data_IF_024400116350
#
_entry.id   IF_024400116350
#
_cell.length_a   1.000
_cell.length_b   1.000
_cell.length_c   1.000
_cell.angle_alpha   90.00
_cell.angle_beta   90.00
_cell.angle_gamma   90.00
#
_symmetry.space_group_name_H-M   'P 1'
#
loop_
_entity.id
_entity.type
_entity.pdbx_description
1 polymer ?
#
# COMPACT_ATOMS: atom_id res chain seq x y z
N UNK A 1 6.68 -3.32 4.16
CA UNK A 1 6.54 -2.73 2.88
C UNK A 1 5.21 -3.66 1.95
N UNK A 2 5.01 -4.85 2.23
CA UNK A 2 4.03 -5.00 1.51
C UNK A 2 2.67 -4.59 2.11
N UNK A 3 2.01 -4.54 3.52
CA UNK A 3 0.71 -3.66 3.88
C UNK A 3 0.72 -1.82 3.40
N UNK A 4 1.71 -1.55 3.06
CA UNK A 4 2.26 -0.18 2.67
C UNK A 4 1.99 0.04 0.92
N UNK A 5 2.20 -1.12 0.72
CA UNK A 5 1.50 -0.78 -1.02
C UNK A 5 0.16 -0.97 -1.17
N UNK A 6 -0.45 -2.08 -0.40
CA UNK A 6 -1.56 -2.18 -0.39
C UNK A 6 -2.77 -0.89 0.36
N UNK A 7 -1.97 -0.57 1.35
CA UNK A 7 -2.74 0.85 2.07
C UNK A 7 -2.98 1.98 0.75
N UNK A 8 -1.81 2.08 -0.02
CA UNK A 8 -1.22 3.23 -1.04
C UNK A 8 -2.33 2.82 -2.26
N UNK A 9 -2.11 1.67 -2.83
CA UNK A 9 -3.34 1.57 -4.02
C UNK A 9 -4.94 1.03 -3.74
N UNK A 10 -5.10 1.01 -2.39
CA UNK A 10 -6.28 0.57 -2.16
C UNK A 10 -6.94 1.96 -2.00
N UNK A 11 -6.51 3.52 -1.11
CA UNK A 11 -6.87 4.70 -1.18
C UNK A 11 -6.78 5.36 -2.40
N UNK A 12 -5.52 4.89 -3.43
CA UNK A 12 -6.09 5.61 -5.12
C UNK A 12 -6.98 5.19 -5.69
N UNK A 13 -7.85 3.88 -5.07
CA UNK A 13 -9.00 3.06 -5.33
C UNK A 13 -10.41 3.01 -4.74
N UNK A 14 -10.03 4.22 -4.33
CA UNK A 14 -11.01 4.82 -2.68
C UNK A 14 -11.61 3.39 -2.18
N UNK A 15 -10.96 2.23 -1.83
CA UNK A 15 -11.40 1.14 -1.18
C UNK A 15 -11.74 0.97 0.34
N UNK A 16 -12.74 1.80 0.94
CA UNK A 16 -12.88 1.90 2.68
C UNK A 16 -12.29 0.53 3.28
N UNK A 17 -12.84 -0.88 2.76
CA UNK A 17 -12.51 -1.97 3.29
C UNK A 17 -11.07 -2.22 3.54
N UNK A 18 -10.72 -2.76 2.19
CA UNK A 18 -9.11 -2.93 2.09
C UNK A 18 -7.80 -1.87 2.41
N UNK A 19 -8.61 -0.41 2.85
CA UNK A 19 -7.90 0.74 3.04
C UNK A 19 -8.12 0.52 4.97
N UNK A 20 -8.99 0.64 5.50
CA UNK A 20 -8.85 0.59 7.22
C UNK A 20 -8.49 -0.59 7.27
N UNK A 21 -8.66 -2.03 6.88
CA UNK A 21 -8.10 -3.49 7.38
C UNK A 21 -6.57 -3.45 7.19
N UNK A 22 -6.12 -3.17 6.34
CA UNK A 22 -4.23 -3.06 5.32
C UNK A 22 -4.23 -1.87 6.22
N UNK A 23 -4.45 -0.36 6.93
CA UNK A 23 -3.84 0.21 7.57
C UNK A 23 -3.76 -0.45 8.69
N UNK A 24 -4.89 -1.27 9.67
CA UNK A 24 -5.07 -1.62 10.78
C UNK A 24 -3.17 -2.68 10.76
N UNK A 25 -3.43 -3.53 10.39
CA UNK A 25 -2.10 -4.18 9.73
C UNK A 25 -0.66 -4.04 9.08
N UNK A 26 -0.77 -2.63 9.14
CA UNK A 26 0.62 -1.72 8.75
C UNK A 26 1.17 -1.23 9.50
N UNK A 27 -0.47 -0.55 10.66
CA UNK A 27 0.06 -0.33 12.08
C UNK A 27 1.12 -1.25 12.94
N UNK A 28 0.36 -2.34 12.76
CA UNK A 28 1.50 -3.49 14.04
C UNK A 28 2.18 -3.98 13.08
N UNK A 29 2.75 -4.36 12.07
CA UNK A 29 4.03 -4.54 11.24
C UNK A 29 5.20 -3.55 11.54
N UNK A 30 4.61 -2.31 10.94
CA UNK A 30 5.54 -1.01 10.69
C UNK A 30 6.09 -0.56 12.04
N UNK A 31 5.28 -1.37 13.82
CA UNK A 31 5.17 -0.36 15.47
C UNK A 31 4.87 0.81 14.93
N UNK A 32 4.75 1.51 13.84
CA UNK A 32 3.98 3.28 13.69
C UNK A 32 2.76 3.67 13.94
N UNK A 33 2.15 4.15 14.53
CA UNK A 33 0.68 4.13 14.38
C UNK A 33 -0.12 5.29 13.42
N UNK A 34 0.80 6.09 13.30
CA UNK A 34 0.78 6.93 12.36
C UNK A 34 0.87 7.11 10.95
N UNK A 35 1.53 6.30 10.67
CA UNK A 35 2.57 6.38 8.86
C UNK A 35 1.23 5.58 8.17
N UNK A 36 0.42 4.77 8.49
CA UNK A 36 -1.00 4.28 7.86
C UNK A 36 -1.58 5.34 7.36
N UNK A 37 -2.04 6.06 8.01
CA UNK A 37 -2.77 7.54 8.17
C UNK A 37 -2.38 8.21 7.23
N UNK A 38 -0.89 8.43 7.01
CA UNK A 38 -0.08 9.39 6.08
C UNK A 38 -0.26 8.65 5.12
N UNK A 39 0.69 7.52 4.64
CA UNK A 39 0.19 6.53 3.42
C UNK A 39 -1.09 7.20 3.09
N UNK A 40 -2.29 6.49 3.37
CA UNK A 40 -3.58 6.73 3.15
C UNK A 40 -4.19 8.12 2.26
N UNK A 41 -3.24 9.10 3.01
CA UNK A 41 -3.85 10.33 2.33
C UNK A 41 -3.00 11.14 1.50
N UNK A 42 -1.53 10.85 1.84
CA UNK A 42 -0.72 11.57 1.19
C UNK A 42 0.67 10.97 1.18
N UNK A 43 1.07 9.20 0.35
CA UNK A 43 2.48 8.92 0.75
C UNK A 43 3.44 9.75 0.26
N UNK A 44 3.50 10.73 -0.15
CA UNK A 44 4.57 11.45 -1.25
C UNK A 44 5.00 12.26 0.04
N UNK A 45 4.12 12.89 1.45
CA UNK A 45 4.66 13.87 2.29
C UNK A 45 4.36 12.64 3.29
N UNK A 46 4.91 11.63 3.38
CA UNK A 46 4.77 10.62 4.66
C UNK A 46 5.79 10.84 5.59
N UNK A 47 6.25 10.35 6.62
CA UNK A 47 7.61 10.05 6.78
C UNK A 47 8.31 8.41 6.50
N UNK A 48 7.82 7.93 4.81
CA UNK A 48 8.84 7.17 4.69
C UNK A 48 10.04 7.09 3.83
N UNK A 49 10.98 6.45 4.47
CA UNK A 49 12.09 6.61 3.38
C UNK A 49 12.01 6.09 2.26
N UNK A 50 13.35 6.85 1.45
CA UNK A 50 13.47 7.18 -0.17
C UNK A 50 13.15 5.86 -0.81
N UNK A 51 13.99 4.70 -0.42
CA UNK A 51 13.34 2.77 -0.70
C UNK A 51 11.91 2.83 -0.68
N UNK A 52 11.16 3.06 0.24
CA UNK A 52 9.74 2.54 0.44
C UNK A 52 8.99 3.64 -0.68
N UNK A 53 9.60 4.95 -1.15
CA UNK A 53 8.76 6.04 -2.02
C UNK A 53 9.24 5.23 -3.05
N UNK A 54 10.24 4.96 -3.42
CA UNK A 54 10.55 4.05 -4.75
C UNK A 54 9.42 3.11 -5.34
N UNK A 55 9.25 2.09 -3.97
CA UNK A 55 7.95 1.12 -4.17
C UNK A 55 7.00 1.47 -4.50
N UNK A 56 6.29 2.53 -3.95
CA UNK A 56 5.34 2.95 -3.94
C UNK A 56 5.00 3.94 -5.45
N UNK A 57 6.05 4.43 -5.73
CA UNK A 57 5.65 5.06 -6.93
C UNK A 57 5.96 4.14 -8.09
N UNK A 58 6.58 3.15 -8.26
CA UNK A 58 6.27 1.34 -9.13
C UNK A 58 4.81 1.15 -9.12
N UNK A 59 4.07 1.18 -7.50
CA UNK A 59 3.45 0.28 -7.53
C UNK A 59 1.72 1.24 -7.58
N UNK A 60 1.96 2.49 -7.71
CA UNK A 60 1.04 3.66 -8.27
C UNK A 60 1.36 3.91 -9.89
N UNK A 61 1.92 3.10 -10.35
CA UNK A 61 2.43 3.64 -12.04
C UNK A 61 1.69 1.90 -12.65
N UNK A 62 2.10 1.03 -11.66
CA UNK A 62 1.48 -0.23 -12.09
C UNK A 62 -0.49 -0.25 -12.05
N UNK A 63 -0.47 0.20 -10.52
CA UNK A 63 -2.07 0.65 -10.18
C UNK A 63 -3.18 1.27 -11.13
N UNK A 64 -2.25 2.30 -11.65
CA UNK A 64 -2.78 3.58 -12.99
C UNK A 64 -2.76 2.47 -14.07
N UNK A 65 -2.63 1.55 -14.23
CA UNK A 65 -2.42 0.42 -15.71
C UNK A 65 -1.41 1.35 -16.86
N UNK A 66 -0.27 1.81 -16.46
CA UNK A 66 0.82 2.29 -16.87
C UNK A 66 1.78 1.55 -18.07
N UNK A 67 2.27 2.05 -18.89
CA UNK A 67 3.32 1.10 -19.74
C UNK A 67 4.36 1.31 -18.47
N UNK A 68 4.72 -0.13 -18.44
CA UNK A 68 5.77 -0.49 -17.73
C UNK A 68 6.81 -0.28 -18.74
N UNK A 69 8.15 0.24 -17.86
CA UNK A 69 9.47 0.02 -19.13
C UNK A 69 10.56 -0.17 -18.43
N UNK A 70 11.91 -0.24 -18.65
CA UNK A 70 13.25 -0.64 -18.47
C UNK A 70 13.55 0.33 -17.07
N UNK A 71 13.01 1.42 -17.72
CA UNK A 71 13.83 2.94 -16.72
C UNK A 71 12.73 2.36 -15.10
N UNK A 72 11.59 2.14 -15.01
CA UNK A 72 10.95 2.01 -14.03
C UNK A 72 11.91 0.87 -13.27
N UNK A 73 12.18 -0.12 -13.70
CA UNK A 73 12.87 -1.24 -13.28
C UNK A 73 14.57 -0.70 -12.29
N UNK A 74 14.80 0.07 -13.06
CA UNK A 74 16.81 0.96 -13.47
C UNK A 74 16.31 1.62 -11.84
N UNK A 75 15.30 2.78 -11.41
CA UNK A 75 14.92 3.01 -10.44
C UNK A 75 14.71 2.44 -9.21
N UNK A 76 14.16 1.35 -9.78
CA UNK A 76 13.94 0.44 -8.46
C UNK A 76 15.18 -0.14 -8.04
N UNK A 77 16.27 -0.21 -8.57
CA UNK A 77 17.61 -0.92 -8.72
C UNK A 77 18.65 -0.08 -7.98
N UNK A 78 18.36 1.85 -8.27
CA UNK A 78 18.95 2.18 -7.32
C UNK A 78 18.84 2.59 -6.03
N UNK A 79 17.32 1.81 -5.42
CA UNK A 79 17.11 1.77 -4.14
C UNK A 79 17.52 -0.01 -3.29
N UNK A 80 18.13 -0.67 -4.56
CA UNK A 80 18.81 -2.06 -4.08
C UNK A 80 17.23 -2.95 -4.04
N UNK A 81 16.46 -2.37 -5.27
CA UNK A 81 15.24 -3.44 -5.40
C UNK A 81 15.91 -4.22 -6.92
N UNK A 82 15.51 -5.71 -6.90
CA UNK A 82 15.56 -6.45 -8.32
C UNK A 82 14.34 -6.42 -8.73
N UNK A 83 14.71 -7.22 -9.82
CA UNK A 83 13.32 -7.77 -10.65
C UNK A 83 12.55 -8.15 -10.18
N UNK A 84 12.92 -9.70 -9.29
CA UNK A 84 11.94 -10.47 -8.40
C UNK A 84 11.30 -9.25 -7.31
N UNK A 85 11.74 -8.45 -6.70
CA UNK A 85 10.68 -7.36 -5.75
C UNK A 85 10.20 -6.54 -6.51
N UNK A 86 10.78 -6.42 -7.68
CA UNK A 86 9.29 -5.40 -8.77
C UNK A 86 8.25 -6.73 -9.08
N UNK A 87 8.04 -7.78 -9.80
CA UNK A 87 7.79 -8.95 -9.57
C UNK A 87 6.64 -8.83 -8.26
N UNK A 88 6.99 -9.01 -6.96
CA UNK A 88 6.35 -9.23 -5.87
C UNK A 88 5.30 -7.65 -5.73
N UNK A 89 6.09 -6.80 -5.68
CA UNK A 89 5.26 -5.22 -5.98
C UNK A 89 3.87 -5.63 -7.07
N UNK A 90 4.54 -5.64 -8.18
CA UNK A 90 2.98 -5.71 -9.28
C UNK A 90 2.09 -6.68 -8.83
N UNK A 91 2.48 -8.11 -8.29
CA UNK A 91 1.52 -9.22 -7.53
C UNK A 91 0.59 -8.79 -6.98
N UNK A 92 1.14 -7.58 -5.71
CA UNK A 92 0.64 -7.56 -4.30
C UNK A 92 -0.51 -6.60 -5.36
N UNK A 93 0.33 -5.38 -6.09
CA UNK A 93 -0.99 -4.38 -6.50
C UNK A 93 -2.28 -4.85 -7.58
N UNK A 94 -1.82 -6.14 -8.33
CA UNK A 94 -2.64 -6.65 -8.85
C UNK A 94 -4.16 -7.60 -8.17
N UNK A 95 -3.39 -7.96 -7.01
CA UNK A 95 -4.20 -8.82 -6.29
C UNK A 95 -5.26 -7.82 -5.72
N UNK A 96 -4.45 -7.00 -4.87
CA UNK A 96 -5.49 -5.77 -4.14
C UNK A 96 -6.55 -4.83 -5.22
N UNK A 97 -5.88 -4.91 -6.21
CA UNK A 97 -6.76 -4.72 -7.59
C UNK A 97 -7.69 -5.18 -7.76
N UNK A 98 -7.64 -6.77 -7.96
CA UNK A 98 -8.90 -7.17 -7.72
C UNK A 98 -9.82 -6.84 -6.41
N UNK A 99 -8.88 -7.66 -4.61
CA UNK A 99 -10.04 -7.19 -3.96
C UNK A 99 -10.58 -6.29 -3.98
N UNK A 100 -9.68 -5.09 -3.96
CA UNK A 100 -10.43 -3.71 -4.12
C UNK A 100 -12.15 -3.62 -4.72
N UNK A 101 -12.19 -4.20 -6.11
CA UNK A 101 -13.22 -4.15 -6.91
C UNK A 101 -13.84 -4.96 -6.62
N UNK A 102 -13.61 -6.17 -5.86
CA UNK A 102 -14.80 -7.13 -4.84
C UNK A 102 -15.27 -6.86 -3.95
N UNK A 103 -14.76 -6.10 -3.04
CA UNK A 103 -15.22 -4.79 -2.00
C UNK A 103 -15.97 -3.91 -2.77
N UNK A 104 -16.10 -3.17 -3.78
CA UNK A 104 -16.17 -2.31 -4.15
C UNK A 104 -18.02 -2.87 -4.29
N UNK A 105 -18.28 -4.21 -5.37
CA UNK A 105 -19.54 -4.69 -5.98
C UNK A 105 -20.27 -5.21 -4.83
N UNK A 106 -19.72 -5.62 -3.14
CA UNK A 106 -20.22 -6.23 -2.53
C UNK A 106 -20.75 -5.44 -1.61
N UNK A 107 -19.90 -3.89 -1.30
CA UNK A 107 -20.29 -3.11 -0.30
C UNK A 107 -19.73 -3.45 0.75
N UNK A 108 -18.75 -4.17 0.84
CA UNK A 108 -17.57 -4.61 1.18
C UNK A 108 -17.53 -3.85 3.24
N UNK A 109 -17.86 -4.14 4.19
CA UNK A 109 -17.76 -3.41 5.72
C UNK A 109 -16.59 -4.01 6.17
N UNK A 110 -15.60 -2.95 6.94
CA UNK A 110 -14.43 -3.27 7.39
C UNK A 110 -14.82 -3.91 9.13
N UNK A 111 -14.33 -4.60 9.52
CA UNK A 111 -14.68 -4.87 11.48
C UNK A 111 -14.29 -3.70 11.68
N UNK A 112 -15.32 -3.08 13.10
CA UNK A 112 -15.15 -2.00 13.44
C UNK A 112 -13.43 -2.14 14.54
N UNK A 113 -12.97 -3.23 14.97
CA UNK A 113 -11.87 -3.58 15.54
C UNK A 113 -10.69 -3.29 14.14
N UNK A 114 -10.87 -2.97 13.56
CA UNK A 114 -9.68 -2.68 12.61
C UNK A 114 -9.51 -0.87 12.66
N UNK A 115 -10.61 -0.45 12.71
CA UNK A 115 -10.14 1.09 13.02
C UNK A 115 -9.15 1.46 14.15
N UNK A 116 -9.45 0.92 15.62
CA UNK A 116 -8.50 0.68 17.02
C UNK A 116 -7.41 0.02 16.68
N UNK A 117 -7.00 -0.66 16.06
CA UNK A 117 -5.87 -1.45 16.06
C UNK A 117 -4.84 -1.04 15.43
N UNK A 118 -3.88 -1.04 16.08
CA UNK A 118 -2.24 -0.23 16.75
C UNK A 118 -2.19 1.22 16.64
N UNK A 119 -3.80 2.03 17.03
CA UNK A 119 -3.60 3.33 17.21
C UNK A 119 -3.05 3.69 19.00
N UNK A 120 -3.66 2.53 19.81
CA UNK A 120 -3.31 2.38 21.72
C UNK A 120 -2.14 1.89 21.57
N UNK A 121 -1.66 1.98 22.49
CA UNK A 121 -0.29 1.93 23.33
C UNK A 121 -0.75 0.86 24.05
N UNK A 122 -0.27 -0.82 24.18
CA UNK A 122 -0.89 -1.20 25.42
C UNK A 122 -0.58 -1.08 26.37
N UNK A 123 -1.21 -0.64 27.55
CA UNK A 123 -0.89 0.19 29.20
C UNK A 123 -0.14 -1.48 29.61
#
# INVERSE_FOLDING_TARGET
DKEMIVVATSAENNCIYCVVAHSALHRIYSNNKILADQITINWRCSDLGDREKAILEFAMDVCACKAITDEHFKRLQEHGLDKEDAWDIGAIVGLFALSNRMAHVTNMRPNDEFYLIGKAKKQ
#
